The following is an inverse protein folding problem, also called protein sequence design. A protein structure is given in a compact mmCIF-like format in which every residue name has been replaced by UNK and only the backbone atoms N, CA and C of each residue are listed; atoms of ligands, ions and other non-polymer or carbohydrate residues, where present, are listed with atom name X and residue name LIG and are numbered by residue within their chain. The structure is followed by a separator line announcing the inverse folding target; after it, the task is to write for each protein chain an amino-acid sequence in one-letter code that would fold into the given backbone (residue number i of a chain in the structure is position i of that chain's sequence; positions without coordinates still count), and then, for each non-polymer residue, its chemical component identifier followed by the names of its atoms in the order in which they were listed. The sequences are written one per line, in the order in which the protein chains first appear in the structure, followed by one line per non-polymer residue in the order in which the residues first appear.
data_IF_149523792604
#
_entry.id   IF_149523792604
#
_cell.length_a   1.000
_cell.length_b   1.000
_cell.length_c   1.000
_cell.angle_alpha   90.00
_cell.angle_beta   90.00
_cell.angle_gamma   90.00
#
_symmetry.space_group_name_H-M   'P 1'
#
loop_
_entity.id
_entity.type
_entity.pdbx_description
1 polymer ?
#
# COMPACT_ATOMS: atom_id res chain seq x y z
N UNK A 1 0.06 -0.64 -16.25
CA UNK A 1 -0.77 -1.22 -15.94
C UNK A 1 -0.54 -2.97 -15.52
N UNK A 2 -1.26 -2.96 -14.56
CA UNK A 2 -0.82 -4.81 -14.23
C UNK A 2 -1.05 -5.64 -15.23
N UNK A 3 -0.33 -6.38 -15.27
CA UNK A 3 -0.69 -7.70 -16.47
C UNK A 3 -2.17 -8.32 -15.89
N UNK A 4 -3.04 -8.66 -17.33
CA UNK A 4 -4.32 -9.56 -16.85
C UNK A 4 -4.13 -10.63 -16.53
N UNK A 5 -3.18 -11.57 -16.72
CA UNK A 5 -2.69 -12.86 -16.11
C UNK A 5 -2.55 -12.42 -14.19
N UNK A 6 -1.75 -11.71 -14.04
CA UNK A 6 -1.38 -11.30 -12.42
C UNK A 6 -2.92 -10.95 -11.96
N UNK A 7 -3.70 -9.84 -12.35
CA UNK A 7 -5.20 -9.68 -12.02
C UNK A 7 -5.83 -11.53 -11.86
N UNK A 8 -6.21 -11.50 -12.69
CA UNK A 8 -6.96 -13.11 -13.20
C UNK A 8 -6.60 -13.86 -12.10
N UNK A 9 -4.99 -13.94 -11.91
CA UNK A 9 -4.64 -15.15 -10.60
C UNK A 9 -4.63 -14.98 -9.19
N UNK A 10 -4.55 -13.30 -8.74
CA UNK A 10 -5.19 -12.80 -7.68
C UNK A 10 -6.40 -12.73 -7.61
N UNK A 11 -7.97 -13.16 -8.70
CA UNK A 11 -9.19 -13.07 -8.21
C UNK A 11 -9.12 -14.87 -7.97
N UNK A 12 -8.09 -15.93 -8.61
CA UNK A 12 -8.24 -17.14 -8.26
C UNK A 12 -8.45 -17.55 -7.08
N UNK A 13 -7.01 -17.04 -7.05
CA UNK A 13 -6.57 -17.48 -4.87
C UNK A 13 -7.38 -16.66 -4.22
N UNK A 14 -8.11 -15.36 -4.41
CA UNK A 14 -9.52 -14.77 -3.51
C UNK A 14 -10.62 -15.39 -3.60
N UNK A 15 -10.86 -16.26 -4.85
CA UNK A 15 -12.43 -17.37 -4.48
C UNK A 15 -11.98 -18.26 -3.92
N UNK A 16 -10.96 -18.98 -3.70
CA UNK A 16 -10.01 -19.91 -2.79
C UNK A 16 -10.06 -19.58 -1.42
N UNK A 17 -9.90 -18.65 -1.11
CA UNK A 17 -9.54 -18.23 0.09
C UNK A 17 -11.17 -18.22 0.52
N UNK A 18 -11.99 -17.40 -0.04
CA UNK A 18 -12.87 -16.83 0.30
C UNK A 18 -14.04 -18.60 0.73
N UNK A 19 -13.78 -19.14 -0.33
CA UNK A 19 -14.11 -21.04 0.09
C UNK A 19 -13.87 -21.51 1.12
N UNK A 20 -12.50 -21.70 1.44
CA UNK A 20 -11.70 -21.69 2.50
C UNK A 20 -12.54 -21.00 4.04
N UNK A 21 -12.92 -20.05 3.98
CA UNK A 21 -13.23 -19.17 4.96
C UNK A 21 -12.80 -18.85 5.64
N UNK A 22 -10.75 -18.38 4.88
CA UNK A 22 -9.78 -17.37 5.12
C UNK A 22 -10.11 -15.94 5.17
N UNK A 23 -11.10 -15.52 3.93
CA UNK A 23 -11.16 -14.57 4.25
C UNK A 23 -12.70 -14.12 3.92
N UNK A 24 -13.51 -13.32 5.07
CA UNK A 24 -14.95 -13.57 5.28
C UNK A 24 -15.15 -12.71 5.89
N UNK A 25 -16.63 -12.03 4.85
CA UNK A 25 -16.76 -10.56 4.92
C UNK A 25 -18.45 -10.41 5.57
N UNK A 26 -19.03 -9.15 5.77
CA UNK A 26 -20.31 -8.63 6.77
C UNK A 26 -19.33 -8.74 7.79
N UNK A 27 -18.21 -8.28 8.37
CA UNK A 27 -17.59 -8.41 9.18
C UNK A 27 -18.12 -6.98 10.10
N UNK A 28 -17.50 -6.36 11.62
CA UNK A 28 -17.39 -5.70 12.15
C UNK A 28 -15.83 -4.76 11.67
N UNK A 29 -15.88 -3.88 11.72
CA UNK A 29 -14.54 -3.07 11.00
C UNK A 29 -14.18 -2.90 12.61
N UNK A 30 -13.09 -3.41 13.35
CA UNK A 30 -12.68 -3.29 15.01
C UNK A 30 -11.09 -2.59 14.60
N UNK A 31 -10.26 -3.05 13.69
CA UNK A 31 -8.96 -2.72 14.00
C UNK A 31 -8.81 -1.38 12.94
N UNK A 32 -9.58 -0.63 12.28
CA UNK A 32 -9.21 0.20 11.02
C UNK A 32 -8.17 1.26 11.65
N UNK A 33 -8.52 1.94 12.76
CA UNK A 33 -7.57 3.01 13.49
C UNK A 33 -6.15 2.30 13.47
N UNK A 34 -6.19 1.40 14.28
CA UNK A 34 -4.68 0.64 14.48
C UNK A 34 -3.94 0.35 12.95
N UNK A 35 -4.59 0.17 11.99
CA UNK A 35 -4.44 -0.12 10.51
C UNK A 35 -3.69 1.35 10.23
N UNK A 36 -4.54 2.10 10.33
CA UNK A 36 -3.98 3.84 9.83
C UNK A 36 -2.98 4.11 10.39
N UNK A 37 -3.32 3.77 11.64
CA UNK A 37 -1.97 4.66 12.79
C UNK A 37 -0.58 4.01 12.35
N UNK A 38 -0.48 2.74 11.83
CA UNK A 38 0.60 1.58 11.71
C UNK A 38 0.79 1.99 10.26
N UNK A 39 0.02 2.82 9.34
CA UNK A 39 0.58 3.03 8.20
C UNK A 39 1.39 4.11 8.05
N UNK A 40 0.76 5.30 8.66
CA UNK A 40 1.19 6.31 9.17
C UNK A 40 2.69 6.44 9.53
N UNK A 41 2.75 5.81 11.24
CA UNK A 41 4.50 5.86 11.51
C UNK A 41 5.21 4.50 10.46
N UNK A 42 4.70 3.79 9.81
CA UNK A 42 5.87 3.49 8.77
C UNK A 42 6.24 4.35 7.73
N UNK A 43 5.45 5.38 7.59
CA UNK A 43 5.63 6.12 6.50
C UNK A 43 6.49 7.49 7.10
N UNK A 44 6.21 7.81 8.38
CA UNK A 44 7.29 8.84 9.01
C UNK A 44 8.27 8.05 9.57
N UNK A 45 8.28 6.55 9.70
CA UNK A 45 9.96 5.64 9.75
C UNK A 45 10.44 6.16 8.20
N UNK A 46 9.96 5.58 6.91
CA UNK A 46 10.54 5.74 5.84
C UNK A 46 11.28 7.65 5.53
N UNK A 47 10.66 8.29 5.97
CA UNK A 47 11.00 9.37 5.68
C UNK A 47 12.30 9.57 6.84
N UNK A 48 12.18 9.48 7.75
CA UNK A 48 13.50 9.64 9.09
C UNK A 48 14.49 8.58 8.73
N UNK A 49 14.33 7.49 8.04
CA UNK A 49 15.11 7.34 7.95
C UNK A 49 16.24 7.09 6.64
N UNK A 50 15.11 7.37 5.85
CA UNK A 50 15.61 8.43 4.26
C UNK A 50 16.44 9.31 4.53
N UNK A 51 15.99 10.29 5.32
CA UNK A 51 16.77 11.71 5.79
C UNK A 51 17.72 11.37 6.39
N UNK A 52 18.11 10.31 7.52
CA UNK A 52 19.28 9.88 8.54
C UNK A 52 20.42 9.71 7.22
N UNK A 53 19.79 8.64 6.62
CA UNK A 53 21.04 7.88 5.07
C UNK A 53 21.36 8.81 3.87
N UNK A 54 21.01 10.07 4.07
CA UNK A 54 20.99 10.66 3.30
C UNK A 54 21.86 12.37 3.26
N UNK A 55 21.76 12.67 4.82
CA UNK A 55 22.37 13.77 5.75
C UNK A 55 23.41 12.67 6.79
N UNK A 56 24.92 13.08 6.49
CA UNK A 56 25.68 12.38 7.13
C UNK A 56 25.94 12.86 8.43
N UNK A 57 25.26 13.93 8.92
CA UNK A 57 25.27 14.88 10.36
C UNK A 57 24.65 14.88 11.41
N UNK A 58 23.47 13.44 11.53
CA UNK A 58 22.33 14.23 12.22
C UNK A 58 22.11 13.44 13.43
N UNK A 59 22.46 11.88 13.84
CA UNK A 59 22.44 11.37 14.73
C UNK A 59 23.87 10.84 15.09
N UNK A 60 25.02 10.65 15.16
CA UNK A 60 26.05 9.99 15.32
C UNK A 60 25.90 8.32 15.55
N UNK A 61 25.41 8.34 13.91
CA UNK A 61 25.74 6.62 13.21
C UNK A 61 26.31 7.19 12.15
N UNK A 62 27.44 6.88 12.26
CA UNK A 62 28.32 6.81 10.94
C UNK A 62 28.32 6.05 10.20
N UNK A 63 27.89 6.24 8.83
CA UNK A 63 27.74 5.59 7.41
C UNK A 63 26.21 4.60 7.06
N UNK A 64 24.89 5.22 8.54
CA UNK A 64 23.98 4.52 8.50
C UNK A 64 23.29 4.27 7.44
N UNK A 65 23.16 3.59 6.14
CA UNK A 65 22.72 2.94 4.78
C UNK A 65 21.72 2.35 5.49
N UNK A 66 20.60 3.28 5.27
CA UNK A 66 19.32 2.69 6.13
C UNK A 66 18.19 2.89 4.47
N UNK A 67 18.37 2.40 3.95
CA UNK A 67 17.71 2.25 2.21
C UNK A 67 16.44 1.71 2.22
N UNK A 68 17.47 0.00 3.31
CA UNK A 68 16.52 -1.19 3.41
C UNK A 68 15.54 -1.05 4.10
N UNK A 69 15.43 -0.13 4.87
CA UNK A 69 14.91 -0.11 5.94
C UNK A 69 13.74 0.83 5.80
N UNK A 70 14.19 2.39 4.46
CA UNK A 70 13.04 3.10 3.83
C UNK A 70 12.39 1.77 3.16
N UNK A 71 12.69 1.00 1.86
CA UNK A 71 11.71 0.43 1.38
C UNK A 71 10.66 0.00 2.04
N UNK A 72 11.25 -1.22 3.12
CA UNK A 72 10.60 -2.11 3.83
C UNK A 72 9.55 -1.13 4.63
N UNK A 73 9.94 0.49 5.36
CA UNK A 73 8.97 1.10 5.83
C UNK A 73 8.01 1.31 5.23
N UNK A 74 8.35 2.14 3.94
CA UNK A 74 7.59 2.26 2.68
C UNK A 74 6.48 1.19 1.58
N UNK A 75 6.78 -0.12 2.30
CA UNK A 75 6.15 -1.11 1.83
C UNK A 75 5.15 -1.12 3.18
N UNK A 76 5.50 -1.76 4.37
CA UNK A 76 4.79 -1.70 5.23
C UNK A 76 3.67 -0.41 5.64
N UNK A 77 4.18 0.68 4.83
CA UNK A 77 2.90 1.84 4.95
C UNK A 77 1.43 1.38 3.71
N UNK A 78 2.02 0.87 2.94
CA UNK A 78 0.75 0.71 1.79
C UNK A 78 0.25 -0.92 2.31
N UNK A 79 1.03 -1.95 2.78
CA UNK A 79 0.33 -2.67 3.88
C UNK A 79 -1.02 -2.71 4.21
N UNK A 80 -0.11 -1.48 5.60
CA UNK A 80 -1.16 -1.12 6.26
C UNK A 80 -2.36 -0.40 6.01
N UNK A 81 -2.78 0.54 4.92
CA UNK A 81 -3.52 0.86 4.28
C UNK A 81 -4.44 0.18 3.59
N UNK A 82 -3.99 -1.01 2.49
CA UNK A 82 -4.52 -1.93 2.15
C UNK A 82 -5.33 -2.79 3.02
N UNK A 83 -4.95 -2.99 4.53
CA UNK A 83 -5.16 -3.77 5.42
C UNK A 83 -7.10 -2.85 6.09
N UNK A 84 -6.78 -1.27 6.64
CA UNK A 84 -7.21 -0.91 7.07
C UNK A 84 -8.83 -0.66 5.80
N UNK A 85 -8.13 -0.43 4.79
CA UNK A 85 -9.74 -0.29 3.85
C UNK A 85 -10.07 -2.11 3.00
N UNK A 86 -9.78 -2.73 3.21
CA UNK A 86 -10.69 -4.06 3.59
C UNK A 86 -11.24 -4.46 5.02
N UNK A 87 -10.21 -4.13 6.01
CA UNK A 87 -11.31 -3.95 7.41
C UNK A 87 -12.70 -2.95 7.39
N UNK A 88 -12.27 -1.76 7.18
CA UNK A 88 -13.63 -0.74 6.75
C UNK A 88 -14.89 -1.18 5.92
N UNK A 89 -14.29 -2.05 5.11
CA UNK A 89 -15.33 -2.82 3.65
C UNK A 89 -15.79 -3.63 4.43
N UNK A 90 -15.47 -4.21 5.85
CA UNK A 90 -15.93 -5.26 6.34
C UNK A 90 -15.44 -6.98 6.14
N UNK A 91 -14.89 -6.48 5.72
CA UNK A 91 -13.58 -8.13 5.04
C UNK A 91 -12.93 -8.01 5.89
N UNK A 92 -12.53 -9.71 6.51
CA UNK A 92 -11.61 -10.28 7.46
C UNK A 92 -10.74 -10.85 6.37
N UNK A 93 -9.57 -11.13 7.29
CA UNK A 93 -8.42 -11.71 6.99
C UNK A 93 -8.27 -12.62 7.91
N UNK A 94 -8.41 -14.27 7.65
CA UNK A 94 -7.82 -14.76 9.27
C UNK A 94 -6.26 -16.12 8.74
N UNK A 95 -5.41 -15.15 8.45
CA UNK A 95 -4.16 -16.03 7.94
C UNK A 95 -3.04 -14.93 9.13
N UNK A 96 -2.27 -15.74 9.07
CA UNK A 96 -1.08 -15.68 9.84
C UNK A 96 0.61 -15.76 9.20
N UNK A 97 0.45 -17.18 8.34
CA UNK A 97 1.08 -16.82 7.53
C UNK A 97 0.34 -16.56 6.02
N UNK A 98 1.67 -15.36 5.20
CA UNK A 98 1.20 -15.25 3.92
C UNK A 98 0.61 -13.81 3.84
N UNK A 99 0.46 -13.28 5.04
CA UNK A 99 -0.48 -11.96 5.22
C UNK A 99 -0.74 -11.04 4.22
N UNK A 100 0.44 -10.83 3.67
CA UNK A 100 0.98 -9.85 3.24
C UNK A 100 0.47 -10.29 1.94
N UNK A 101 0.59 -11.26 1.00
CA UNK A 101 0.30 -11.97 -0.48
C UNK A 101 -1.52 -11.88 -0.66
N UNK A 102 -2.14 -12.59 0.72
CA UNK A 102 -3.42 -12.12 0.87
C UNK A 102 -4.11 -10.79 0.77
N UNK A 103 -3.39 -9.88 1.54
CA UNK A 103 -3.79 -8.32 1.41
C UNK A 103 -3.82 -7.97 0.46
N UNK A 104 -2.60 -8.19 -0.62
CA UNK A 104 -2.37 -7.69 -2.04
C UNK A 104 -3.67 -8.10 -2.65
N UNK A 105 -3.59 -9.58 -2.83
CA UNK A 105 -4.97 -10.31 -3.46
C UNK A 105 -6.20 -9.79 -3.23
N UNK A 106 -6.39 -9.78 -2.12
CA UNK A 106 -7.48 -9.62 -1.80
C UNK A 106 -7.92 -7.95 -1.71
N UNK A 107 -7.17 -7.14 -1.53
CA UNK A 107 -7.02 -5.30 -2.22
C UNK A 107 -7.41 -5.56 -3.37
N UNK A 108 -6.65 -6.25 -4.84
CA UNK A 108 -7.25 -6.12 -6.20
C UNK A 108 -8.64 -6.87 -6.02
N UNK A 109 -8.86 -7.77 -5.86
CA UNK A 109 -9.98 -8.08 -5.97
C UNK A 109 -11.37 -7.52 -5.37
N UNK A 110 -11.24 -6.91 -4.59
CA UNK A 110 -12.37 -6.20 -4.02
C UNK A 110 -12.72 -4.80 -4.12
N UNK A 111 -11.22 -4.16 -4.43
CA UNK A 111 -11.20 -2.48 -4.93
C UNK A 111 -10.82 -2.33 -6.43
N UNK A 112 -9.96 -2.84 -6.80
CA UNK A 112 -9.25 -2.63 -8.15
C UNK A 112 -10.44 -3.49 -9.25
N UNK A 113 -10.35 -4.90 -9.25
CA UNK A 113 -11.40 -5.61 -9.83
C UNK A 113 -12.87 -5.14 -9.86
N UNK A 114 -13.49 -4.36 -9.24
CA UNK A 114 -14.95 -4.38 -8.75
C UNK A 114 -15.20 -2.56 -9.12
N UNK A 115 -13.98 -1.85 -9.34
CA UNK A 115 -14.55 -0.43 -9.88
C UNK A 115 -13.98 0.57 -8.51
N UNK A 116 -14.53 0.02 -7.50
CA UNK A 116 -14.34 0.49 -6.30
C UNK A 116 -13.59 1.39 -5.84
N UNK A 117 -12.25 1.17 -5.66
CA UNK A 117 -11.04 2.13 -5.57
C UNK A 117 -11.29 3.15 -7.18
N UNK A 118 -11.38 2.95 -8.03
CA UNK A 118 -11.69 4.11 -8.88
C UNK A 118 -12.80 4.95 -8.72
N UNK A 119 -14.24 4.58 -8.24
CA UNK A 119 -14.50 5.44 -7.43
C UNK A 119 -14.96 5.95 -6.66
N UNK A 120 -14.32 5.69 -5.26
CA UNK A 120 -13.68 6.38 -4.13
C UNK A 120 -13.20 7.94 -4.57
N UNK A 121 -11.63 7.29 -5.60
CA UNK A 121 -10.82 8.21 -5.80
C UNK A 121 -11.30 9.28 -6.77
N UNK A 122 -12.20 9.05 -7.21
CA UNK A 122 -12.92 10.17 -8.50
C UNK A 122 -14.21 10.93 -7.33
N UNK A 123 -14.37 10.25 -5.75
CA UNK A 123 -15.18 10.94 -5.27
C UNK A 123 -14.55 11.45 -4.47
N UNK A 124 -12.59 11.28 -3.63
CA UNK A 124 -12.77 12.36 -3.41
C UNK A 124 -11.65 13.44 -4.54
N UNK A 125 -11.52 13.13 -5.44
CA UNK A 125 -10.72 14.23 -6.10
C UNK A 125 -12.07 15.46 -6.91
N UNK A 126 -13.56 15.10 -7.35
CA UNK A 126 -14.47 15.62 -7.25
C UNK A 126 -15.03 16.52 -6.11
N UNK A 127 -14.79 15.98 -4.60
CA UNK A 127 -15.22 16.55 -3.35
C UNK A 127 -13.86 17.79 -3.48
N UNK A 128 -12.70 17.81 -3.84
CA UNK A 128 -11.64 18.56 -4.07
C UNK A 128 -11.75 19.65 -5.04
N UNK A 129 -13.28 19.66 -5.41
CA UNK A 129 -13.02 20.32 -6.75
C UNK A 129 -12.28 20.67 -8.25
N UNK A 130 -11.99 19.72 -8.59
CA UNK A 130 -11.24 18.91 -9.49
C UNK A 130 -11.99 18.51 -10.94
N UNK A 131 -11.55 19.37 -11.75
CA UNK A 131 -12.04 19.25 -13.43
C UNK A 131 -12.06 18.25 -14.06
N UNK A 132 -10.58 17.47 -13.44
CA UNK A 132 -10.85 15.93 -14.29
C UNK A 132 -10.40 14.40 -12.74
N UNK A 133 -11.22 15.00 -12.31
CA UNK A 133 -11.82 13.55 -10.91
C UNK A 133 -12.07 12.75 -11.67
N UNK A 134 -12.05 12.08 -12.79
CA UNK A 134 -12.80 10.59 -13.43
C UNK A 134 -12.02 10.40 -14.04
N UNK A 135 -10.81 11.09 -14.63
CA UNK A 135 -9.98 10.67 -15.42
C UNK A 135 -8.66 10.53 -14.71
N UNK A 136 -8.38 11.08 -13.57
CA UNK A 136 -7.50 11.38 -12.16
C UNK A 136 -7.81 9.72 -11.14
N UNK A 137 -9.23 9.71 -11.26
CA UNK A 137 -9.40 8.45 -10.44
C UNK A 137 -9.02 7.13 -11.19
N UNK A 138 -9.22 6.96 -12.57
CA UNK A 138 -9.03 6.07 -12.95
C UNK A 138 -7.48 6.00 -13.08
N UNK A 139 -6.93 6.75 -13.46
CA UNK A 139 -5.25 6.86 -13.21
C UNK A 139 -4.83 6.19 -12.37
N UNK A 140 -5.37 6.94 -11.44
CA UNK A 140 -4.56 6.62 -9.87
C UNK A 140 -5.43 5.45 -9.09
N UNK A 141 -6.10 4.90 -9.76
CA UNK A 141 -6.27 3.10 -9.15
C UNK A 141 -5.65 1.96 -9.69
N UNK A 142 -4.74 2.78 -11.39
CA UNK A 142 -3.97 1.75 -11.97
C UNK A 142 -2.66 1.86 -11.16
N UNK A 143 -2.54 3.25 -11.09
CA UNK A 143 -0.96 3.85 -10.06
C UNK A 143 -1.09 2.96 -9.14
N UNK A 144 -1.49 3.18 -8.09
CA UNK A 144 -1.77 2.76 -6.37
C UNK A 144 -1.07 1.15 -6.61
N UNK A 145 -1.92 0.18 -7.77
CA UNK A 145 -1.80 -0.63 -7.04
C UNK A 145 -0.34 -1.30 -8.31
N UNK A 146 -0.43 -0.79 -9.21
CA UNK A 146 1.47 -0.75 -9.95
C UNK A 146 2.29 -0.42 -8.37
N UNK A 147 2.21 0.62 -7.83
CA UNK A 147 2.92 1.15 -6.97
C UNK A 147 3.10 -0.05 -5.38
N UNK A 148 1.82 -0.66 -5.59
CA UNK A 148 2.07 -1.09 -4.01
C UNK A 148 2.65 -3.08 -4.36
N UNK A 149 2.58 -3.19 -5.76
CA UNK A 149 3.13 -4.24 -6.50
C UNK A 149 4.46 -4.04 -6.59
N UNK A 150 5.00 -2.78 -6.97
CA UNK A 150 6.04 -2.60 -7.11
C UNK A 150 7.31 -2.93 -5.47
N UNK A 151 6.82 -2.21 -4.83
CA UNK A 151 7.29 -2.13 -3.45
C UNK A 151 7.01 -3.03 -2.91
N UNK A 152 5.87 -4.28 -3.19
CA UNK A 152 6.05 -6.17 -2.51
C UNK A 152 7.63 -6.46 -3.22
N UNK A 153 7.37 -6.30 -4.19
CA UNK A 153 8.20 -7.36 -5.17
C UNK A 153 9.93 -6.52 -4.97
N UNK A 154 10.08 -5.14 -4.92
CA UNK A 154 10.81 -4.85 -4.04
C UNK A 154 11.49 -5.95 -2.70
N UNK A 155 10.51 -5.53 -1.79
CA UNK A 155 10.86 -6.22 -0.42
C UNK A 155 11.47 -7.48 -0.31
N UNK A 156 10.62 -7.97 -1.66
CA UNK A 156 11.30 -9.73 -1.80
C UNK A 156 12.42 -9.82 -2.53
N UNK A 157 12.90 -9.30 -3.36
CA UNK A 157 14.11 -9.17 -4.01
C UNK A 157 15.43 -8.74 -3.27
N UNK A 158 15.04 -7.56 -2.14
CA UNK A 158 16.37 -7.20 -1.36
C UNK A 158 16.49 -7.62 -0.19
N UNK A 159 16.10 -9.05 0.01
CA UNK A 159 16.50 -9.61 1.18
C UNK A 159 17.67 -10.16 0.73
N UNK A 160 17.99 -10.67 -0.60
CA UNK A 160 19.56 -11.29 -0.84
C UNK A 160 20.22 -10.72 -2.13
N UNK A 161 20.19 -10.07 -2.59
CA UNK A 161 21.35 -9.58 -3.94
C UNK A 161 21.29 -8.14 -4.68
N UNK A 162 21.27 -6.77 -3.76
CA UNK A 162 21.10 -6.12 -4.47
C UNK A 162 22.18 -4.82 -3.59
N UNK A 163 23.16 -3.89 -4.40
CA UNK A 163 24.53 -3.31 -3.78
C UNK A 163 23.71 -1.80 -3.84
N UNK A 164 24.73 -1.18 -2.50
CA UNK A 164 24.43 0.01 -2.05
C UNK A 164 23.85 1.98 -2.83
N UNK A 165 23.95 1.81 -4.04
CA UNK A 165 23.96 2.71 -5.34
C UNK A 165 22.57 2.23 -5.79
N UNK A 166 21.87 0.73 -5.98
CA UNK A 166 21.10 0.78 -6.43
C UNK A 166 19.85 0.72 -5.56
N UNK A 167 20.25 0.62 -3.99
CA UNK A 167 19.43 0.74 -2.88
C UNK A 167 19.09 2.46 -2.66
N UNK A 168 20.15 3.21 -2.72
CA UNK A 168 19.56 4.87 -2.35
C UNK A 168 18.50 4.97 -3.63
N UNK A 169 18.71 4.60 -4.61
CA UNK A 169 17.71 5.36 -5.93
C UNK A 169 16.31 4.70 -6.06
N UNK A 170 16.18 3.78 -5.24
CA UNK A 170 15.06 2.72 -4.89
C UNK A 170 14.38 3.10 -3.92
N UNK A 171 15.51 3.37 -2.73
CA UNK A 171 14.54 4.51 -1.69
C UNK A 171 14.14 5.67 -1.95
N UNK A 172 15.01 6.70 -2.99
CA UNK A 172 14.62 7.65 -3.20
C UNK A 172 12.77 8.25 -3.58
N UNK A 173 12.90 6.76 -4.61
CA UNK A 173 11.39 6.63 -5.29
C UNK A 173 10.27 6.25 -4.16
N UNK A 174 10.72 5.00 -3.48
CA UNK A 174 10.14 4.42 -2.48
C UNK A 174 8.78 5.73 -1.26
N UNK A 175 10.06 6.90 -1.00
CA UNK A 175 9.87 7.97 -0.13
C UNK A 175 9.16 8.80 -0.72
N UNK A 176 9.08 9.25 -2.01
CA UNK A 176 8.69 10.77 -2.18
C UNK A 176 7.39 10.41 -3.57
N UNK A 177 6.64 8.86 -4.28
CA UNK A 177 5.56 9.50 -5.35
C UNK A 177 4.75 8.47 -4.32
N UNK A 178 5.10 7.35 -3.88
CA UNK A 178 3.93 5.81 -3.66
C UNK A 178 3.37 6.14 -2.36
N UNK A 179 4.13 6.05 -1.52
CA UNK A 179 3.72 5.71 0.15
C UNK A 179 2.16 7.34 0.48
N UNK A 180 3.01 8.02 0.09
CA UNK A 180 2.78 9.78 0.67
C UNK A 180 1.30 10.43 -0.39
N UNK A 181 1.01 10.15 -1.45
CA UNK A 181 -0.02 10.46 -2.09
C UNK A 181 -1.34 9.00 -2.02
N UNK A 182 -0.78 8.02 -1.80
CA UNK A 182 -1.88 6.74 -1.85
C UNK A 182 -2.28 6.68 -0.25
N UNK A 183 -1.28 7.37 0.64
CA UNK A 183 -1.28 7.42 1.79
C UNK A 183 -2.82 8.55 2.40
N UNK A 184 -2.93 9.99 2.09
CA UNK A 184 -3.88 10.41 2.08
C UNK A 184 -5.20 10.48 1.10
N UNK A 185 -4.62 9.12 0.06
CA UNK A 185 -6.11 9.43 -0.75
C UNK A 185 -6.61 8.25 0.04
N UNK A 186 -6.17 7.09 0.13
CA UNK A 186 -6.90 5.88 1.12
C UNK A 186 -7.32 6.07 2.66
N UNK A 187 -6.29 7.08 3.31
CA UNK A 187 -7.13 7.36 4.82
C UNK A 187 -8.44 8.13 4.68
N UNK A 188 -8.69 8.56 3.58
CA UNK A 188 -9.82 9.29 3.64
C UNK A 188 -11.18 8.85 2.88
N UNK A 189 -10.73 7.68 2.46
CA UNK A 189 -11.48 6.54 1.92
C UNK A 189 -11.97 5.43 2.93
N UNK A 190 -10.99 5.07 3.82
CA UNK A 190 -11.40 4.79 5.37
C UNK A 190 -12.29 5.05 6.15
N UNK A 191 -11.80 6.37 6.28
CA UNK A 191 -12.57 7.36 7.30
C UNK A 191 -13.75 7.63 6.91
N UNK A 192 -14.66 7.21 5.63
CA UNK A 192 -16.19 8.34 5.15
C UNK A 192 -15.35 9.55 5.42
N UNK A 193 -15.30 10.41 4.21
CA UNK A 193 -14.95 11.63 3.56
C UNK A 193 -16.49 12.86 4.93
N UNK A 194 -16.28 13.31 6.07
CA UNK A 194 -16.63 14.07 6.74
C UNK A 194 -17.49 15.11 5.44
#
# INVERSE_FOLDING_TARGET
MMDKQKVEEAQKRVQHHIADGVIISKQKAEHVEFFLKNAEDSLQSARCLFEVSTKHDYLGYDNLAGFLWVINASYYSMFYMARALIESSGIKLKADLSIHALTFDTFVYYFYLTGKLQKQLFEFYAAAKEDAAELLGQQRAGEIIEEYSYEKRKREEFTYETGDHAMKSKAEMSRTIHAIHGWHEMANMTTGGS
#
